data_IF_984511300028
#
_entry.id   IF_984511300028
#
_cell.length_a   1.000
_cell.length_b   1.000
_cell.length_c   1.000
_cell.angle_alpha   90.00
_cell.angle_beta   90.00
_cell.angle_gamma   90.00
#
_symmetry.space_group_name_H-M   'P 1'
#
loop_
_entity.id
_entity.type
_entity.pdbx_description
1 polymer ?
#
# COMPACT_ATOMS: atom_id res chain seq x y z
N UNK A 1 7.22 -15.36 -16.06
CA UNK A 1 6.54 -14.58 -17.52
C UNK A 1 4.82 -14.72 -17.07
N UNK A 2 3.90 -14.13 -16.65
CA UNK A 2 3.06 -14.21 -17.25
C UNK A 2 2.31 -13.68 -17.90
N UNK A 3 1.43 -14.27 -19.28
CA UNK A 3 0.72 -13.91 -20.34
C UNK A 3 -0.66 -13.65 -20.27
N UNK A 4 -1.21 -12.59 -20.31
CA UNK A 4 -2.71 -12.30 -20.61
C UNK A 4 -3.28 -12.22 -21.70
N UNK A 5 -4.18 -13.69 -22.19
CA UNK A 5 -4.66 -13.64 -23.55
C UNK A 5 -6.04 -14.21 -23.45
N UNK A 6 -6.75 -13.13 -24.86
CA UNK A 6 -8.11 -13.88 -24.97
C UNK A 6 -8.15 -14.62 -26.24
N UNK A 7 -8.75 -15.70 -26.18
CA UNK A 7 -8.81 -16.42 -27.29
C UNK A 7 -10.36 -16.45 -28.14
N UNK A 8 -10.51 -15.27 -29.13
CA UNK A 8 -11.11 -15.01 -29.66
C UNK A 8 -11.72 -15.78 -30.81
N UNK A 9 -10.76 -16.23 -31.78
CA UNK A 9 -10.46 -17.05 -32.87
C UNK A 9 -9.34 -18.28 -33.61
N UNK A 10 -9.07 -18.83 -32.01
CA UNK A 10 -8.44 -19.71 -31.95
C UNK A 10 -6.53 -19.40 -32.01
N UNK A 11 -6.67 -17.79 -32.29
CA UNK A 11 -5.50 -16.84 -32.04
C UNK A 11 -4.93 -16.56 -30.46
N UNK A 12 -4.48 -16.89 -30.01
CA UNK A 12 -3.31 -16.69 -28.28
C UNK A 12 -3.23 -15.36 -29.11
N UNK A 13 -4.08 -13.82 -28.57
CA UNK A 13 -3.57 -12.44 -28.38
C UNK A 13 -3.15 -12.40 -27.22
N UNK A 14 -1.17 -11.98 -27.03
CA UNK A 14 -1.08 -11.59 -26.17
C UNK A 14 -1.05 -10.27 -25.62
N UNK A 15 -1.73 -9.96 -24.72
CA UNK A 15 -2.03 -8.58 -24.22
C UNK A 15 -1.02 -8.00 -23.66
N UNK A 16 -0.44 -8.19 -22.55
CA UNK A 16 0.25 -7.84 -21.64
C UNK A 16 1.25 -8.83 -20.81
N UNK A 17 2.61 -8.37 -20.99
CA UNK A 17 3.84 -9.45 -20.55
C UNK A 17 4.32 -8.68 -19.20
N UNK A 18 3.67 -9.71 -17.97
CA UNK A 18 4.47 -9.12 -17.08
C UNK A 18 5.64 -10.00 -16.45
N UNK A 19 7.02 -9.37 -16.63
CA UNK A 19 7.88 -9.15 -16.38
C UNK A 19 8.09 -9.50 -15.42
N UNK A 20 8.68 -10.22 -14.50
CA UNK A 20 8.85 -10.21 -12.90
C UNK A 20 7.71 -10.02 -11.65
N UNK A 21 6.61 -11.27 -11.96
CA UNK A 21 5.62 -11.45 -11.38
C UNK A 21 5.73 -13.54 -10.91
N UNK A 22 6.00 -13.53 -9.52
CA UNK A 22 6.47 -14.99 -9.50
C UNK A 22 5.31 -15.46 -8.15
N UNK A 23 4.87 -16.37 -8.12
CA UNK A 23 3.75 -17.32 -7.34
C UNK A 23 2.71 -16.38 -7.46
N UNK A 24 2.17 -16.56 -8.65
CA UNK A 24 0.61 -15.30 -9.27
C UNK A 24 -0.23 -16.57 -8.75
N UNK A 25 -1.06 -15.59 -8.21
CA UNK A 25 -2.53 -15.99 -8.05
C UNK A 25 -3.16 -15.10 -8.84
N UNK A 26 -4.42 -16.52 -9.67
CA UNK A 26 -5.14 -15.05 -10.50
C UNK A 26 -6.82 -15.57 -9.98
N UNK A 27 -7.62 -14.39 -9.95
CA UNK A 27 -8.70 -14.15 -9.71
C UNK A 27 -9.76 -13.94 -10.86
N UNK A 28 -10.97 -14.28 -11.13
CA UNK A 28 -11.81 -13.75 -11.67
C UNK A 28 -12.91 -13.17 -11.36
N UNK A 29 -13.22 -11.79 -11.65
CA UNK A 29 -13.94 -10.85 -10.74
C UNK A 29 -14.69 -10.14 -11.51
N UNK A 30 -15.86 -9.60 -10.65
CA UNK A 30 -16.83 -8.81 -11.49
C UNK A 30 -16.54 -7.49 -11.15
N UNK A 31 -16.08 -6.73 -11.66
CA UNK A 31 -15.73 -4.93 -11.41
C UNK A 31 -16.25 -4.68 -12.61
N UNK A 32 -16.07 -4.44 -13.48
CA UNK A 32 -16.44 -3.51 -14.61
C UNK A 32 -17.18 -4.64 -16.20
N UNK A 33 -16.59 -6.20 -15.55
CA UNK A 33 -17.42 -7.47 -16.71
C UNK A 33 -17.69 -8.07 -15.76
N UNK A 34 -17.65 -9.56 -16.46
CA UNK A 34 -18.06 -10.89 -15.74
C UNK A 34 -16.67 -11.33 -15.67
N UNK A 35 -15.61 -10.62 -16.38
CA UNK A 35 -14.36 -11.35 -16.63
C UNK A 35 -13.27 -10.92 -16.28
N UNK A 36 -13.56 -10.09 -15.70
CA UNK A 36 -12.00 -9.03 -14.95
C UNK A 36 -11.39 -9.89 -14.34
N UNK A 37 -9.76 -10.08 -14.70
CA UNK A 37 -8.93 -10.36 -13.73
C UNK A 37 -8.25 -9.50 -13.30
N UNK A 38 -8.41 -9.92 -11.03
CA UNK A 38 -7.44 -9.68 -10.44
C UNK A 38 -6.41 -10.49 -10.05
N UNK A 39 -5.41 -10.18 -10.30
CA UNK A 39 -3.80 -11.06 -10.00
C UNK A 39 -2.94 -10.49 -8.98
N UNK A 40 -2.59 -11.29 -8.06
CA UNK A 40 -1.34 -10.66 -7.12
C UNK A 40 -0.30 -12.04 -7.61
N UNK A 41 0.79 -11.28 -6.80
CA UNK A 41 2.16 -12.75 -6.45
C UNK A 41 3.04 -11.25 -5.91
N UNK A 42 4.42 -12.16 -6.09
CA UNK A 42 5.52 -11.51 -6.11
C UNK A 42 6.76 -11.07 -6.86
N UNK A 43 6.39 -9.75 -6.41
CA UNK A 43 7.79 -9.23 -7.96
C UNK A 43 9.19 -8.85 -6.95
N UNK A 44 9.78 -7.98 -7.80
CA UNK A 44 11.28 -8.16 -7.32
C UNK A 44 11.62 -6.88 -6.18
N UNK A 45 10.53 -5.96 -6.36
CA UNK A 45 10.31 -4.81 -5.34
C UNK A 45 8.96 -5.47 -3.77
N UNK A 46 8.60 -6.37 -3.92
CA UNK A 46 7.65 -6.85 -2.97
C UNK A 46 6.54 -7.32 -3.30
N UNK A 47 5.82 -7.83 -2.86
CA UNK A 47 4.09 -7.75 -3.49
C UNK A 47 4.31 -6.94 -4.54
N UNK A 48 3.23 -7.26 -5.30
CA UNK A 48 2.51 -6.76 -6.67
C UNK A 48 1.33 -7.40 -7.03
N UNK A 49 0.24 -6.15 -7.50
CA UNK A 49 -0.94 -6.55 -7.85
C UNK A 49 -1.73 -6.26 -9.35
N UNK A 50 -1.98 -6.27 -10.20
CA UNK A 50 -1.98 -6.00 -11.31
C UNK A 50 -4.38 -6.30 -11.56
N UNK A 51 -4.84 -5.12 -12.02
CA UNK A 51 -5.81 -5.12 -12.01
C UNK A 51 -6.31 -5.11 -13.60
N UNK A 52 -6.82 -6.41 -14.29
CA UNK A 52 -7.46 -6.31 -15.58
C UNK A 52 -8.61 -6.23 -15.64
N UNK A 53 -9.04 -4.77 -16.99
CA UNK A 53 -10.94 -5.76 -17.07
C UNK A 53 -10.70 -5.66 -18.64
N UNK A 54 -11.94 -6.59 -18.49
CA UNK A 54 -12.27 -7.30 -20.55
C UNK A 54 -13.27 -6.41 -20.69
N UNK A 55 -12.62 -5.82 -21.86
CA UNK A 55 -12.99 -4.58 -22.56
C UNK A 55 -12.80 -5.03 -24.29
N UNK A 56 -14.38 -5.10 -24.87
CA UNK A 56 -14.23 -5.17 -26.05
C UNK A 56 -13.81 -6.71 -26.55
N UNK A 57 -13.51 -7.50 -26.40
CA UNK A 57 -12.80 -8.98 -26.51
C UNK A 57 -11.40 -9.12 -26.19
N UNK A 58 -11.21 -8.11 -25.04
CA UNK A 58 -9.91 -7.70 -24.60
C UNK A 58 -9.93 -7.36 -23.13
N UNK A 59 -8.20 -7.65 -23.10
CA UNK A 59 -8.17 -7.36 -21.48
C UNK A 59 -7.33 -5.89 -21.33
N UNK A 60 -8.12 -5.16 -20.38
CA UNK A 60 -6.62 -3.87 -21.07
C UNK A 60 -6.17 -3.70 -19.32
N UNK A 61 -5.10 -3.52 -19.02
CA UNK A 61 -4.50 -3.30 -17.69
C UNK A 61 -4.73 -2.12 -17.07
N UNK A 62 -5.40 -1.91 -15.88
CA UNK A 62 -6.04 -0.32 -15.39
C UNK A 62 -5.15 -0.43 -13.85
N UNK A 63 -4.42 -1.31 -13.48
CA UNK A 63 -4.02 -1.31 -12.15
C UNK A 63 -2.63 -1.98 -12.49
N UNK A 64 -1.39 -1.85 -12.26
CA UNK A 64 -0.32 -2.57 -12.05
C UNK A 64 0.30 -1.61 -10.61
N UNK A 65 0.66 -2.21 -9.40
CA UNK A 65 1.24 -1.84 -8.77
C UNK A 65 2.21 -2.58 -7.56
N UNK A 66 3.58 -2.00 -7.40
CA UNK A 66 4.50 -3.00 -6.04
C UNK A 66 3.54 -2.39 -4.71
N UNK A 67 2.09 -3.30 -4.20
CA UNK A 67 1.96 -3.27 -3.28
C UNK A 67 1.04 -4.77 -2.79
N UNK A 68 0.81 -4.74 -1.46
CA UNK A 68 -0.50 -6.13 -1.19
C UNK A 68 -1.48 -4.95 -1.67
N UNK A 69 -2.71 -6.28 -2.22
CA UNK A 69 -4.59 -5.53 -2.12
C UNK A 69 -4.81 -7.03 -1.93
N UNK A 70 -6.24 -6.32 -1.56
CA UNK A 70 -7.40 -7.40 -1.46
C UNK A 70 -8.83 -6.53 -1.71
N UNK A 71 -9.39 -7.36 -3.10
CA UNK A 71 -10.66 -6.68 -3.96
C UNK A 71 -11.89 -7.54 -3.06
N UNK A 72 -13.17 -6.71 -2.92
CA UNK A 72 -13.82 -7.05 -2.62
C UNK A 72 -15.57 -6.49 -3.17
N UNK A 73 -15.51 -7.20 -4.15
CA UNK A 73 -16.59 -7.21 -5.08
C UNK A 73 -16.13 -5.95 -5.92
N UNK A 74 -16.72 -4.23 -5.77
CA UNK A 74 -16.37 -2.93 -6.33
C UNK A 74 -15.36 -2.21 -5.19
N UNK A 75 -14.86 -2.97 -4.25
CA UNK A 75 -14.06 -1.98 -3.23
C UNK A 75 -12.32 -2.99 -2.99
N UNK A 76 -12.01 -1.89 -3.89
CA UNK A 76 -10.62 -2.63 -3.71
C UNK A 76 -9.57 -1.49 -2.31
N UNK A 77 -8.51 -2.14 -1.01
CA UNK A 77 -8.18 -2.21 -0.66
C UNK A 77 -6.57 -1.85 -0.82
N UNK A 78 -5.82 -1.24 -0.88
CA UNK A 78 -4.01 -1.37 -1.45
C UNK A 78 -3.33 -0.98 0.05
N UNK A 79 -2.05 -1.36 0.08
CA UNK A 79 -1.14 -2.06 1.81
C UNK A 79 -0.23 -1.05 0.95
N UNK A 80 0.60 -0.25 0.80
CA UNK A 80 1.61 -0.24 0.52
C UNK A 80 3.05 0.11 1.79
N UNK A 81 3.88 -0.28 1.65
CA UNK A 81 5.04 -0.27 2.59
C UNK A 81 5.61 0.86 2.73
N UNK A 82 5.65 1.85 3.62
CA UNK A 82 6.44 2.91 3.74
C UNK A 82 7.74 2.72 3.93
N UNK A 83 9.04 3.62 3.23
CA UNK A 83 10.24 3.32 3.66
C UNK A 83 10.11 4.62 4.82
N UNK A 84 9.84 4.23 5.90
CA UNK A 84 10.35 4.93 7.15
C UNK A 84 10.82 4.51 8.31
N UNK A 85 10.94 4.65 9.27
CA UNK A 85 12.06 4.15 10.63
C UNK A 85 11.24 3.19 11.01
N UNK A 86 10.07 2.55 10.93
CA UNK A 86 9.14 1.80 11.75
C UNK A 86 8.79 0.74 10.63
N UNK A 87 8.53 1.52 9.12
CA UNK A 87 8.20 0.54 8.16
C UNK A 87 6.59 0.49 8.19
N UNK A 88 5.63 1.12 8.44
CA UNK A 88 4.64 1.55 8.27
C UNK A 88 3.61 1.08 7.46
N UNK A 89 2.31 0.83 7.24
CA UNK A 89 1.99 0.42 6.05
C UNK A 89 0.96 1.47 5.40
N UNK A 90 0.72 2.34 4.70
CA UNK A 90 -0.78 2.84 3.99
C UNK A 90 -1.43 2.20 3.57
N UNK A 91 -2.76 2.20 4.15
CA UNK A 91 -3.50 1.42 3.55
C UNK A 91 -4.98 2.54 2.79
N UNK A 92 -5.01 2.30 1.75
CA UNK A 92 -5.56 2.85 1.09
C UNK A 92 -6.83 2.33 0.56
N UNK A 93 -8.35 2.72 0.43
CA UNK A 93 -9.14 1.72 -0.01
C UNK A 93 -9.97 3.02 -0.85
N UNK A 94 -9.75 2.40 -2.16
CA UNK A 94 -11.07 2.69 -3.43
C UNK A 94 -12.25 2.38 -3.55
N UNK A 95 -13.25 2.84 -4.43
CA UNK A 95 -14.61 2.15 -4.08
C UNK A 95 -14.48 2.68 -6.19
N UNK A 96 -15.07 1.39 -6.77
CA UNK A 96 -15.20 1.33 -8.19
C UNK A 96 -16.60 1.84 -8.91
N UNK A 97 -16.37 3.20 -9.11
CA UNK A 97 -17.74 4.15 -9.23
C UNK A 97 -17.54 5.16 -10.55
N UNK A 98 -18.86 5.16 -11.34
CA UNK A 98 -18.64 6.33 -12.31
C UNK A 98 -17.72 5.78 -13.52
N UNK A 99 -17.55 4.63 -13.45
CA UNK A 99 -16.20 4.01 -14.44
C UNK A 99 -14.77 4.39 -14.02
N UNK A 100 -14.70 4.79 -12.80
CA UNK A 100 -13.23 4.71 -12.17
C UNK A 100 -13.10 4.41 -10.98
N UNK A 101 -11.96 3.74 -10.45
CA UNK A 101 -11.31 3.82 -8.71
C UNK A 101 -11.46 5.12 -7.94
N UNK A 102 -12.13 5.03 -7.51
CA UNK A 102 -12.13 6.55 -6.59
C UNK A 102 -12.00 6.24 -4.83
N UNK A 103 -10.91 7.01 -4.42
CA UNK A 103 -10.18 6.91 -3.32
C UNK A 103 -11.05 7.55 -2.10
N UNK A 104 -11.51 6.67 -1.16
CA UNK A 104 -12.32 6.56 -0.44
C UNK A 104 -11.87 6.82 0.88
N UNK A 105 -10.59 6.49 1.54
CA UNK A 105 -9.97 6.23 2.83
C UNK A 105 -8.76 6.21 2.82
N UNK A 106 -7.85 7.05 3.04
CA UNK A 106 -6.45 6.82 3.15
C UNK A 106 -5.94 7.03 4.75
N UNK A 107 -5.10 5.75 4.92
CA UNK A 107 -4.56 5.77 7.01
C UNK A 107 -3.40 5.31 6.95
N UNK A 108 -2.06 5.47 7.55
CA UNK A 108 -1.10 5.02 7.93
C UNK A 108 -1.54 4.05 9.35
N UNK A 109 -1.25 2.56 9.19
CA UNK A 109 -1.61 1.65 10.01
C UNK A 109 -0.52 1.86 11.03
N UNK A 110 -0.93 1.79 12.20
CA UNK A 110 0.34 1.37 13.35
C UNK A 110 1.07 0.08 13.47
N UNK A 111 2.54 0.51 13.81
CA UNK A 111 3.17 -0.64 13.50
C UNK A 111 3.23 -1.50 15.07
N UNK A 112 2.98 -2.55 15.17
CA UNK A 112 3.16 -3.54 15.89
C UNK A 112 4.18 -3.48 17.41
N UNK A 113 4.21 -3.33 18.56
CA UNK A 113 4.71 -3.15 19.53
C UNK A 113 6.00 -3.98 19.45
N UNK A 114 5.85 -5.08 19.16
CA UNK A 114 6.62 -6.31 18.83
C UNK A 114 7.34 -6.18 17.91
N UNK A 115 7.41 -5.28 16.82
CA UNK A 115 8.22 -4.72 15.62
C UNK A 115 9.06 -3.50 16.18
N UNK A 116 8.07 -2.64 16.83
CA UNK A 116 8.94 -0.99 16.97
C UNK A 116 10.26 -1.25 18.33
N UNK A 117 10.05 -2.46 19.04
CA UNK A 117 10.86 -3.44 19.92
C UNK A 117 12.32 -3.71 18.87
N UNK A 118 12.06 -3.45 17.69
CA UNK A 118 13.22 -4.36 16.97
C UNK A 118 14.35 -2.81 16.22
N UNK A 119 13.82 -1.76 16.35
CA UNK A 119 13.93 0.18 16.70
C UNK A 119 15.21 -0.04 16.92
N UNK A 120 16.43 0.12 15.68
CA UNK A 120 17.51 0.52 16.33
C UNK A 120 17.91 1.78 16.92
N UNK A 121 18.31 2.25 17.80
CA UNK A 121 18.47 3.35 19.00
C UNK A 121 18.44 4.62 17.93
N UNK A 122 19.42 4.62 17.16
CA UNK A 122 20.21 6.05 16.12
C UNK A 122 18.52 6.47 15.33
N UNK A 123 17.67 5.33 15.21
CA UNK A 123 16.32 5.92 14.37
C UNK A 123 15.23 6.00 15.55
N UNK A 124 15.59 6.06 16.53
CA UNK A 124 14.44 6.48 17.45
C UNK A 124 13.70 8.09 17.18
N UNK A 125 14.67 8.86 17.15
CA UNK A 125 14.45 10.37 16.81
C UNK A 125 13.36 10.42 15.01
N UNK A 126 13.69 9.89 14.37
CA UNK A 126 13.28 10.06 13.12
C UNK A 126 11.68 9.00 13.14
N UNK A 127 11.80 7.76 14.14
CA UNK A 127 10.29 7.45 14.60
C UNK A 127 9.48 8.57 15.50
N UNK A 128 9.84 8.86 16.01
CA UNK A 128 9.44 9.85 16.83
C UNK A 128 8.75 10.64 15.66
N UNK A 129 9.59 11.74 15.23
CA UNK A 129 9.47 12.98 13.83
C UNK A 129 7.56 12.17 12.98
N UNK A 130 8.09 10.88 12.41
CA UNK A 130 7.09 10.30 11.85
C UNK A 130 6.01 10.12 12.63
N UNK A 131 5.91 9.79 13.48
CA UNK A 131 4.88 9.48 14.75
C UNK A 131 3.98 10.53 15.12
N UNK A 132 4.91 11.97 14.54
CA UNK A 132 4.46 13.16 15.34
C UNK A 132 3.48 13.30 14.05
N UNK A 133 4.12 13.05 12.75
CA UNK A 133 3.46 13.61 11.55
C UNK A 133 2.41 12.65 11.29
N UNK A 134 2.35 11.18 11.18
CA UNK A 134 1.10 10.50 11.23
C UNK A 134 0.19 10.92 12.44
N UNK A 135 0.33 11.49 13.42
CA UNK A 135 -0.66 12.03 14.27
C UNK A 135 -1.21 10.58 15.34
N UNK A 136 0.14 9.81 15.04
CA UNK A 136 0.15 8.47 16.06
C UNK A 136 0.79 8.90 17.76
N UNK A 137 -0.21 9.22 18.73
CA UNK A 137 0.48 9.04 20.16
C UNK A 137 1.13 8.09 20.59
N UNK A 138 0.82 7.01 20.28
CA UNK A 138 0.90 5.81 21.23
C UNK A 138 2.44 5.66 20.70
N UNK A 139 2.53 5.58 18.97
CA UNK A 139 3.86 5.46 18.56
C UNK A 139 4.59 6.66 19.20
N UNK A 140 4.54 7.79 19.30
CA UNK A 140 4.83 8.95 19.70
C UNK A 140 5.99 9.03 20.93
N UNK A 141 4.97 8.20 22.08
CA UNK A 141 5.05 8.39 23.59
C UNK A 141 5.80 7.02 23.95
N UNK A 142 6.10 6.30 22.71
CA UNK A 142 6.31 4.76 23.04
C UNK A 142 8.29 5.31 22.36
N UNK A 143 8.71 6.06 21.48
CA UNK A 143 9.64 6.82 21.41
C UNK A 143 10.25 7.61 22.49
N UNK A 144 9.63 7.98 23.85
CA UNK A 144 10.25 9.21 25.02
C UNK A 144 10.06 8.16 26.10
N UNK A 145 11.07 8.70 26.76
CA UNK A 145 11.08 8.38 28.24
C UNK A 145 10.09 8.60 28.82
N UNK A 146 9.74 7.53 30.45
CA UNK A 146 8.25 7.35 30.67
C UNK A 146 7.12 9.16 31.40
N UNK A 147 8.99 9.53 31.81
CA UNK A 147 8.37 11.16 32.45
C UNK A 147 7.46 12.01 31.32
N UNK A 148 8.28 11.81 29.98
CA UNK A 148 7.82 12.77 28.93
C UNK A 148 6.78 12.12 28.37
N UNK A 149 6.59 10.83 28.22
CA UNK A 149 5.54 10.22 27.25
C UNK A 149 4.21 10.70 28.20
N UNK A 150 4.14 11.04 30.04
CA UNK A 150 3.08 10.97 30.07
C UNK A 150 2.17 12.83 29.85
N UNK A 151 3.36 13.42 29.79
CA UNK A 151 3.55 15.13 29.72
C UNK A 151 3.04 15.40 28.35
N UNK A 152 4.37 14.81 27.34
CA UNK A 152 3.90 15.48 26.06
C UNK A 152 2.79 15.26 25.50
N UNK A 153 1.97 16.00 24.74
CA UNK A 153 0.94 15.80 23.78
C UNK A 153 1.54 16.08 22.44
N UNK A 154 0.32 15.25 21.24
CA UNK A 154 0.74 15.30 19.96
C UNK A 154 1.35 16.90 19.40
N UNK A 155 0.14 17.83 19.73
CA UNK A 155 0.15 19.24 19.30
C UNK A 155 1.17 20.21 20.01
N UNK A 156 1.88 19.60 21.27
CA UNK A 156 2.62 20.28 21.50
C UNK A 156 4.17 19.73 20.85
N UNK A 157 4.55 18.60 20.85
CA UNK A 157 5.21 18.20 20.13
C UNK A 157 5.84 18.28 18.34
N UNK A 158 4.14 18.53 18.03
CA UNK A 158 4.18 19.28 16.32
C UNK A 158 4.05 20.40 16.69
N UNK A 159 4.18 21.37 17.57
CA UNK A 159 4.37 22.47 17.78
C UNK A 159 6.54 23.30 18.19
N UNK A 160 6.83 21.94 18.50
CA UNK A 160 8.63 21.83 18.79
C UNK A 160 8.89 21.54 17.04
N UNK A 161 8.42 20.79 16.98
CA UNK A 161 9.41 20.19 15.63
C UNK A 161 9.15 21.41 14.35
N UNK A 162 7.90 21.91 14.44
CA UNK A 162 7.90 23.31 13.52
C UNK A 162 7.06 22.44 12.00
N UNK A 163 7.01 23.37 11.34
CA UNK A 163 6.22 22.13 9.68
C UNK A 163 7.41 21.33 9.15
N UNK A 164 7.54 20.40 8.70
CA UNK A 164 7.82 19.31 8.15
C UNK A 164 7.07 18.62 7.30
N UNK A 165 7.48 17.86 6.11
CA UNK A 165 6.92 17.30 4.96
C UNK A 165 7.12 15.47 5.50
N UNK A 166 8.83 15.69 5.25
CA UNK A 166 9.20 14.23 5.40
C UNK A 166 10.15 13.74 6.24
N UNK A 167 10.71 12.88 6.85
CA UNK A 167 11.83 12.18 7.14
C UNK A 167 12.70 11.54 6.92
N UNK A 168 13.37 11.61 4.92
CA UNK A 168 14.22 10.72 4.88
C UNK A 168 15.83 10.89 5.15
N UNK A 169 16.35 9.19 5.45
CA UNK A 169 17.57 9.26 4.93
C UNK A 169 17.90 9.66 3.44
N UNK A 170 18.47 10.40 3.39
CA UNK A 170 19.38 10.48 2.14
C UNK A 170 20.40 9.64 1.93
N UNK A 171 20.01 8.30 1.08
CA UNK A 171 21.71 7.65 0.86
C UNK A 171 22.56 8.43 0.35
#
# INVERSE_FOLDING_TARGET
YLAIGAQDTGELSFIYQVEDLAQAEIQIVSVFSQADLFIQGQGAKGPRFLFCAYQQGRYCVLLDEYARAELDGKSLTVYQALLDALGHERRTTYQYQNDSWQRQSEEILPVPLAERALLPPDKMAEAFAQAVLYRNQEEMRWCLVPEWASELSLDEAAAFLGPFDFVYETQ
#
